data_IF_816745960010
#
_entry.id   IF_816745960010
#
_cell.length_a   1.000
_cell.length_b   1.000
_cell.length_c   1.000
_cell.angle_alpha   90.00
_cell.angle_beta   90.00
_cell.angle_gamma   90.00
#
_symmetry.space_group_name_H-M   'P 1'
#
loop_
_entity.id
_entity.type
_entity.pdbx_description
1 polymer ?
#
# COMPACT_ATOMS: atom_id res chain seq x y z
N UNK A 1 27.37 -12.82 2.16
CA UNK A 1 27.00 -11.05 2.33
C UNK A 1 25.63 -11.17 3.20
N UNK A 2 25.89 -11.50 4.56
CA UNK A 2 24.44 -11.63 5.35
C UNK A 2 24.84 -10.64 6.95
N UNK A 3 25.11 -9.84 6.90
CA UNK A 3 26.06 -8.89 8.44
C UNK A 3 24.81 -8.81 9.29
N UNK A 4 23.74 -8.91 8.64
CA UNK A 4 22.24 -8.53 9.35
C UNK A 4 21.21 -9.61 9.34
N UNK A 5 21.27 -10.70 8.53
CA UNK A 5 20.67 -11.74 8.62
C UNK A 5 19.26 -12.18 9.60
N UNK A 6 19.88 -12.13 11.10
CA UNK A 6 19.67 -12.30 11.92
C UNK A 6 18.28 -10.83 12.86
N UNK A 7 18.77 -10.08 12.48
CA UNK A 7 17.96 -8.61 12.46
C UNK A 7 16.70 -8.58 11.52
N UNK A 8 16.90 -8.94 10.32
CA UNK A 8 16.24 -8.64 9.19
C UNK A 8 15.04 -10.14 9.39
N UNK A 9 15.50 -11.03 9.68
CA UNK A 9 14.83 -12.35 10.46
C UNK A 9 14.07 -12.02 11.56
N UNK A 10 14.48 -11.45 12.30
CA UNK A 10 13.73 -11.08 13.90
C UNK A 10 12.82 -9.80 13.11
N UNK A 11 13.20 -8.75 12.40
CA UNK A 11 11.73 -7.86 11.69
C UNK A 11 10.80 -8.67 11.16
N UNK A 12 11.08 -9.56 10.43
CA UNK A 12 9.93 -10.35 9.61
C UNK A 12 9.00 -10.99 10.14
N UNK A 13 9.64 -11.52 11.33
CA UNK A 13 8.85 -12.13 12.19
C UNK A 13 7.63 -11.42 13.59
N UNK A 14 8.02 -9.89 13.23
CA UNK A 14 7.57 -9.31 14.45
C UNK A 14 6.02 -9.12 13.83
N UNK A 15 5.08 -9.38 15.24
CA UNK A 15 3.87 -8.44 14.78
C UNK A 15 3.63 -7.17 14.84
N UNK A 16 3.17 -6.90 14.01
CA UNK A 16 3.33 -5.39 13.54
C UNK A 16 1.58 -4.73 14.34
N UNK A 17 1.95 -3.76 14.89
CA UNK A 17 0.81 -2.87 15.46
C UNK A 17 1.12 -1.47 15.26
N UNK A 18 -0.36 -1.40 13.90
CA UNK A 18 -0.55 -0.24 13.22
C UNK A 18 -1.19 1.33 14.33
N UNK A 19 -0.48 2.10 14.87
CA UNK A 19 -0.84 2.79 15.74
C UNK A 19 -2.14 4.14 14.82
N UNK A 20 -1.97 4.18 13.86
CA UNK A 20 -2.53 5.16 12.81
C UNK A 20 -2.91 4.31 11.20
N UNK A 21 -4.46 4.05 11.45
CA UNK A 21 -4.75 4.18 9.94
C UNK A 21 -6.15 4.88 9.59
N UNK A 22 -6.60 5.46 8.52
CA UNK A 22 -7.39 5.26 7.93
C UNK A 22 -8.38 3.72 7.50
N UNK A 23 -10.17 4.44 7.42
CA UNK A 23 -10.75 3.02 7.08
C UNK A 23 -10.63 2.70 5.41
N UNK A 24 -10.47 1.31 5.64
CA UNK A 24 -10.92 0.62 4.31
C UNK A 24 -11.99 1.03 3.46
N UNK A 25 -11.40 1.53 1.98
CA UNK A 25 -12.94 2.16 1.19
C UNK A 25 -13.27 0.94 0.65
N UNK A 26 -15.20 0.77 0.37
CA UNK A 26 -15.82 -0.55 0.13
C UNK A 26 -15.63 -0.02 -1.43
N UNK A 27 -15.58 -1.36 -2.29
CA UNK A 27 -15.55 -1.30 -3.51
C UNK A 27 -16.44 -0.51 -4.65
N UNK A 28 -17.47 -0.19 -4.12
CA UNK A 28 -18.34 0.86 -4.81
C UNK A 28 -18.32 1.94 -4.11
N UNK A 29 -17.48 2.69 -3.59
CA UNK A 29 -17.16 3.96 -3.14
C UNK A 29 -17.07 4.86 -4.53
N UNK A 30 -17.03 6.23 -4.17
CA UNK A 30 -16.93 7.56 -4.94
C UNK A 30 -15.78 7.71 -5.14
N UNK A 31 -14.93 7.23 -4.03
CA UNK A 31 -13.43 7.74 -3.56
C UNK A 31 -12.48 7.55 -4.76
N UNK A 32 -11.91 8.05 -5.00
CA UNK A 32 -11.21 8.01 -6.56
C UNK A 32 -9.93 6.69 -6.12
N UNK A 33 -9.67 5.66 -6.79
CA UNK A 33 -8.98 4.81 -6.01
C UNK A 33 -6.95 5.44 -6.33
N UNK A 34 -7.20 6.64 -7.25
CA UNK A 34 -5.69 6.95 -7.16
C UNK A 34 -5.80 8.00 -6.90
N UNK A 35 -6.31 8.02 -5.74
CA UNK A 35 -6.26 9.26 -4.53
C UNK A 35 -5.53 8.37 -3.55
N UNK A 36 -5.45 7.36 -3.20
CA UNK A 36 -5.33 6.41 -2.44
C UNK A 36 -3.69 6.27 -2.36
N UNK A 37 -3.06 7.32 -3.64
CA UNK A 37 -1.71 7.02 -3.54
C UNK A 37 -0.31 8.37 -3.32
N UNK A 38 -1.81 9.59 -3.37
CA UNK A 38 -1.29 10.45 -2.88
C UNK A 38 -2.60 11.77 -2.96
N UNK A 39 -2.01 12.96 -1.80
CA UNK A 39 -3.00 13.93 -1.80
C UNK A 39 -3.13 15.08 -2.59
N UNK A 40 -2.54 15.01 -4.08
CA UNK A 40 -3.28 15.19 -5.28
C UNK A 40 -4.51 15.41 -5.21
N UNK A 41 -4.92 16.38 -5.92
CA UNK A 41 -6.44 16.67 -6.26
C UNK A 41 -6.75 17.67 -7.44
N UNK A 42 -7.88 17.49 -8.34
CA UNK A 42 -8.02 18.37 -9.33
C UNK A 42 -7.19 17.49 -10.72
N UNK A 43 -6.71 18.84 -11.48
CA UNK A 43 -5.66 18.10 -12.41
C UNK A 43 -4.74 17.54 -12.20
N UNK A 44 -4.03 17.95 -10.98
CA UNK A 44 -2.79 17.36 -10.48
C UNK A 44 -2.91 15.56 -9.89
N UNK A 45 -3.93 14.99 -9.88
CA UNK A 45 -4.66 13.82 -9.62
C UNK A 45 -4.22 12.71 -10.53
N UNK A 46 -3.68 13.61 -12.17
CA UNK A 46 -3.84 13.63 -13.46
C UNK A 46 -2.30 12.86 -12.78
N UNK A 47 -1.05 12.91 -12.60
CA UNK A 47 0.21 12.60 -12.41
C UNK A 47 0.50 11.79 -11.08
N UNK A 48 -0.23 11.24 -10.47
CA UNK A 48 -0.56 10.22 -9.41
C UNK A 48 0.28 8.94 -9.96
N UNK A 49 0.00 8.84 -11.20
CA UNK A 49 0.79 7.38 -11.28
C UNK A 49 2.11 7.23 -12.08
N UNK A 50 2.86 8.19 -12.12
CA UNK A 50 4.32 8.64 -12.24
C UNK A 50 4.74 8.66 -10.82
N UNK A 51 4.25 8.99 -9.45
CA UNK A 51 4.70 8.33 -8.35
C UNK A 51 5.13 7.38 -8.04
N UNK A 52 5.74 7.00 -6.81
CA UNK A 52 6.52 5.60 -6.46
C UNK A 52 5.44 4.75 -5.76
N UNK A 53 5.03 5.52 -4.67
CA UNK A 53 3.42 4.74 -4.19
C UNK A 53 2.82 4.34 -4.72
N UNK A 54 2.33 4.44 -6.27
CA UNK A 54 1.16 4.15 -7.56
C UNK A 54 2.46 2.85 -8.23
N UNK A 55 3.63 3.21 -8.81
CA UNK A 55 4.17 2.24 -9.16
C UNK A 55 4.34 0.69 -8.46
N UNK A 56 5.30 0.98 -7.23
CA UNK A 56 5.43 -0.30 -6.00
C UNK A 56 3.86 -1.09 -5.95
N UNK A 57 2.72 -0.20 -6.01
CA UNK A 57 1.97 -1.17 -5.37
C UNK A 57 1.60 -1.90 -7.03
N UNK A 58 1.68 -1.10 -8.00
CA UNK A 58 0.92 -1.83 -9.70
C UNK A 58 2.28 -2.67 -10.29
N UNK A 59 3.25 -2.07 -10.11
CA UNK A 59 4.19 -2.73 -10.81
C UNK A 59 4.60 -4.28 -10.10
N UNK A 60 3.86 -4.64 -9.23
CA UNK A 60 3.72 -6.32 -8.78
C UNK A 60 2.23 -6.92 -9.88
N UNK A 61 2.64 -6.94 -10.70
CA UNK A 61 1.62 -6.88 -12.22
C UNK A 61 1.55 -8.69 -12.20
N UNK A 62 1.88 -9.21 -10.74
CA UNK A 62 1.50 -10.47 -11.08
C UNK A 62 0.95 -11.45 -9.31
N UNK A 63 0.74 -10.06 -8.32
CA UNK A 63 0.01 -10.37 -7.24
C UNK A 63 -1.23 -9.99 -7.18
N UNK A 64 -2.43 -10.92 -7.97
CA UNK A 64 -3.62 -10.85 -7.61
C UNK A 64 -4.09 -9.75 -6.92
N UNK A 65 -5.05 -9.06 -7.20
CA UNK A 65 -6.11 -8.34 -6.54
C UNK A 65 -6.87 -9.21 -4.98
N UNK A 66 -5.62 -9.33 -4.21
CA UNK A 66 -5.58 -10.16 -2.72
C UNK A 66 -6.86 -8.81 -2.43
N UNK A 67 -8.06 -9.21 -1.77
CA UNK A 67 -8.44 -8.50 -0.85
C UNK A 67 -8.15 -8.68 -0.18
N UNK A 68 -7.50 -7.39 0.87
CA UNK A 68 -6.93 -7.42 2.11
C UNK A 68 -7.69 -7.56 3.17
N UNK A 69 -8.23 -9.28 3.27
CA UNK A 69 -8.51 -9.92 4.50
C UNK A 69 -7.56 -8.99 5.60
N UNK A 70 -8.06 -8.37 6.25
CA UNK A 70 -7.59 -8.03 7.79
C UNK A 70 -8.29 -8.64 8.10
N UNK A 71 -7.79 -9.98 9.06
CA UNK A 71 -8.67 -11.14 9.54
C UNK A 71 -9.29 -10.35 10.75
N UNK A 72 -10.98 -10.55 10.72
CA UNK A 72 -11.72 -11.16 11.43
C UNK A 72 -11.25 -12.10 12.39
#
# INVERSE_FOLDING_TARGET
>A
MDRFAVLREAVEKLELIDGHAHNIVAIDSSFPFIKCFSEADGDALAYAPHALSFKVLTSYHHCRFLPISIGC
#
